data_IF_545523043843
#
_entry.id   IF_545523043843
#
_cell.length_a   1.000
_cell.length_b   1.000
_cell.length_c   1.000
_cell.angle_alpha   90.00
_cell.angle_beta   90.00
_cell.angle_gamma   90.00
#
_symmetry.space_group_name_H-M   'P 1'
#
loop_
_entity.id
_entity.type
_entity.pdbx_description
1 polymer ?
#
# COMPACT_ATOMS: atom_id res chain seq x y z
N UNK A 1 -22.53 28.06 11.71
CA UNK A 1 -21.91 27.25 11.76
C UNK A 1 -22.64 25.89 12.53
N UNK A 2 -23.06 26.18 13.70
CA UNK A 2 -24.52 24.90 14.71
C UNK A 2 -25.15 24.38 13.57
N UNK A 3 -25.87 25.03 12.66
CA UNK A 3 -27.24 24.81 11.89
C UNK A 3 -26.02 24.02 10.33
N UNK A 4 -25.44 24.73 9.46
CA UNK A 4 -24.37 23.42 8.60
C UNK A 4 -23.92 22.24 9.53
N UNK A 5 -23.36 22.41 10.76
CA UNK A 5 -22.74 21.05 10.92
C UNK A 5 -23.81 20.10 11.59
N UNK A 6 -25.43 20.51 11.32
CA UNK A 6 -25.75 19.28 11.72
C UNK A 6 -27.21 19.18 10.39
N UNK A 7 -26.68 19.37 9.51
CA UNK A 7 -27.28 18.90 8.29
C UNK A 7 -27.18 17.58 8.35
N UNK A 8 -28.10 17.13 7.66
CA UNK A 8 -28.11 15.66 7.56
C UNK A 8 -27.43 14.83 6.25
N UNK A 9 -27.30 16.18 5.26
CA UNK A 9 -26.13 16.13 4.32
C UNK A 9 -24.62 16.18 4.98
N UNK A 10 -24.17 17.27 5.31
CA UNK A 10 -22.86 16.67 5.92
C UNK A 10 -22.31 16.09 6.79
N UNK A 11 -23.19 15.24 7.51
CA UNK A 11 -23.29 14.40 8.91
C UNK A 11 -22.86 13.21 8.01
N UNK A 12 -23.75 13.03 7.03
CA UNK A 12 -23.83 11.93 5.90
C UNK A 12 -22.85 11.45 4.77
N UNK A 13 -22.30 13.04 3.75
CA UNK A 13 -21.48 12.98 3.10
C UNK A 13 -20.35 13.13 3.42
N UNK A 14 -20.00 14.59 4.61
CA UNK A 14 -18.85 14.88 4.67
C UNK A 14 -17.59 14.56 4.87
N UNK A 15 -17.09 13.35 4.80
CA UNK A 15 -16.16 12.62 5.16
C UNK A 15 -15.90 12.14 3.48
N UNK A 16 -16.79 11.85 2.45
CA UNK A 16 -16.35 11.60 0.67
C UNK A 16 -16.26 13.17 0.22
N UNK A 17 -16.95 14.16 1.13
CA UNK A 17 -16.54 15.92 0.55
C UNK A 17 -15.22 16.02 0.64
N UNK A 18 -14.67 15.57 1.85
CA UNK A 18 -13.42 16.12 2.51
C UNK A 18 -12.45 15.22 1.20
N UNK A 19 -12.53 13.92 1.01
CA UNK A 19 -11.49 12.98 0.19
C UNK A 19 -11.36 13.56 -1.14
N UNK A 20 -12.77 13.85 -1.26
CA UNK A 20 -13.05 14.91 -2.79
C UNK A 20 -11.99 15.91 -3.12
N UNK A 21 -12.07 16.82 -2.04
CA UNK A 21 -11.37 18.38 -1.98
C UNK A 21 -10.16 17.95 -1.74
N UNK A 22 -9.78 17.29 -0.96
CA UNK A 22 -8.06 16.62 -1.06
C UNK A 22 -7.86 15.87 -2.05
N UNK A 23 -8.19 15.02 -2.48
CA UNK A 23 -8.01 14.14 -4.17
C UNK A 23 -7.70 15.84 -5.48
N UNK A 24 -8.54 16.66 -5.50
CA UNK A 24 -8.40 17.43 -6.30
C UNK A 24 -7.63 18.73 -5.93
N UNK A 25 -7.24 18.80 -4.70
CA UNK A 25 -5.53 19.85 -4.35
C UNK A 25 -4.65 19.20 -4.45
N UNK A 26 -4.61 17.85 -3.96
CA UNK A 26 -3.13 17.05 -4.60
C UNK A 26 -3.07 16.91 -5.82
N UNK A 27 -4.19 16.61 -6.94
CA UNK A 27 -4.33 16.72 -8.48
C UNK A 27 -3.90 17.84 -9.10
N UNK A 28 -4.26 18.87 -8.22
CA UNK A 28 -3.51 19.83 -8.71
C UNK A 28 -2.24 20.50 -7.81
N UNK A 29 -2.08 19.93 -7.15
CA UNK A 29 -0.54 20.26 -6.07
C UNK A 29 0.62 19.46 -7.11
N UNK A 30 0.35 18.05 -7.97
CA UNK A 30 1.13 17.62 -8.51
C UNK A 30 0.95 17.09 -10.18
N UNK A 31 0.74 18.33 -9.96
CA UNK A 31 0.49 18.53 -11.66
C UNK A 31 2.02 18.60 -12.50
N UNK A 32 2.24 17.61 -13.38
CA UNK A 32 4.41 17.61 -13.79
C UNK A 32 4.09 16.50 -15.23
N UNK A 33 5.03 17.09 -16.07
CA UNK A 33 5.14 16.20 -17.00
C UNK A 33 5.55 14.46 -16.33
N UNK A 34 4.48 14.27 -17.36
CA UNK A 34 4.57 12.82 -17.40
C UNK A 34 5.39 12.44 -18.59
N UNK A 35 6.16 10.97 -18.31
CA UNK A 35 7.48 10.32 -19.18
C UNK A 35 6.71 8.55 -19.44
N UNK A 36 5.67 8.25 -20.38
CA UNK A 36 4.95 7.13 -19.90
C UNK A 36 6.63 6.01 -20.48
N UNK A 37 6.08 4.74 -19.79
CA UNK A 37 7.28 3.79 -19.98
C UNK A 37 6.58 2.43 -20.39
N UNK A 38 5.20 2.55 -20.29
CA UNK A 38 4.23 1.35 -19.84
C UNK A 38 4.17 0.17 -21.75
N UNK A 39 3.64 -0.72 -21.28
CA UNK A 39 3.54 -1.51 -22.71
C UNK A 39 2.81 -0.93 -23.78
N UNK A 40 1.78 -0.25 -23.63
CA UNK A 40 0.98 0.40 -24.38
C UNK A 40 1.26 1.42 -25.03
N UNK A 41 1.97 2.42 -24.43
CA UNK A 41 2.94 3.38 -24.67
C UNK A 41 3.73 2.95 -25.97
N UNK A 42 4.64 1.66 -25.65
CA UNK A 42 5.55 1.26 -26.07
C UNK A 42 5.23 0.89 -27.82
N UNK A 43 3.65 0.48 -27.35
CA UNK A 43 3.14 -0.36 -29.16
C UNK A 43 2.23 1.07 -29.95
N UNK A 44 1.92 2.09 -29.31
CA UNK A 44 1.82 3.04 -29.76
C UNK A 44 2.65 3.84 -30.32
N UNK A 45 3.45 3.92 -29.60
CA UNK A 45 5.19 4.25 -30.19
C UNK A 45 5.48 3.82 -31.95
N UNK A 46 5.91 2.63 -31.80
CA UNK A 46 5.89 1.34 -32.44
C UNK A 46 5.15 2.06 -33.72
N UNK A 47 3.81 1.94 -33.47
CA UNK A 47 2.93 1.67 -34.41
C UNK A 47 3.32 3.59 -35.42
N UNK A 48 3.20 4.62 -34.48
CA UNK A 48 3.67 5.81 -34.91
C UNK A 48 5.23 5.97 -35.84
N UNK A 49 6.25 4.75 -35.46
CA UNK A 49 7.33 5.00 -35.90
C UNK A 49 7.24 3.80 -37.34
N UNK A 50 6.67 3.25 -37.44
CA UNK A 50 5.71 2.06 -38.85
C UNK A 50 5.55 3.73 -39.64
N UNK A 51 4.86 4.51 -39.17
CA UNK A 51 3.90 5.67 -39.98
C UNK A 51 5.15 6.43 -40.61
N UNK A 52 6.05 6.88 -40.08
CA UNK A 52 6.99 8.01 -39.90
C UNK A 52 8.04 7.35 -41.56
N UNK A 53 8.42 6.45 -40.47
CA UNK A 53 10.05 5.96 -41.02
C UNK A 53 9.62 4.13 -41.06
N UNK A 54 9.31 4.25 -42.12
CA UNK A 54 8.78 2.68 -43.41
C UNK A 54 10.25 2.37 -43.65
N UNK A 55 10.84 1.07 -42.94
CA UNK A 55 11.97 0.38 -43.48
C UNK A 55 13.06 0.56 -42.55
N UNK A 56 13.06 1.59 -42.09
CA UNK A 56 14.35 1.73 -40.97
C UNK A 56 14.77 0.95 -40.19
N UNK A 57 16.02 1.03 -40.04
CA UNK A 57 16.89 0.48 -39.18
C UNK A 57 17.01 0.69 -37.75
N UNK A 58 16.10 -0.10 -36.76
CA UNK A 58 15.71 -0.19 -35.57
C UNK A 58 16.16 -0.31 -34.48
N UNK A 59 17.38 0.31 -33.45
CA UNK A 59 18.26 0.25 -31.81
C UNK A 59 16.99 0.29 -31.07
N UNK A 60 16.69 -0.37 -30.07
CA UNK A 60 15.99 -0.48 -29.25
C UNK A 60 17.01 0.06 -28.19
N UNK A 61 16.60 0.83 -26.97
CA UNK A 61 17.44 1.70 -26.08
C UNK A 61 17.20 1.86 -24.55
N UNK A 62 17.03 0.50 -23.53
CA UNK A 62 16.40 0.83 -22.51
C UNK A 62 17.22 0.95 -20.99
N UNK A 63 16.67 0.85 -20.04
CA UNK A 63 17.29 0.37 -18.35
C UNK A 63 17.34 -0.75 -18.35
N UNK A 64 17.91 -1.57 -17.13
CA UNK A 64 17.60 -2.75 -16.61
C UNK A 64 16.73 -2.98 -15.50
N UNK A 65 15.37 -2.72 -16.45
CA UNK A 65 14.45 -2.69 -15.35
C UNK A 65 13.23 -3.28 -15.57
N UNK A 66 12.40 -3.83 -15.50
CA UNK A 66 11.58 -5.21 -15.81
C UNK A 66 10.57 -4.13 -16.33
N UNK A 67 9.91 -3.25 -16.02
CA UNK A 67 8.89 -2.36 -16.62
C UNK A 67 9.50 -1.69 -18.21
N UNK A 68 10.90 -1.00 -18.10
CA UNK A 68 11.95 -0.88 -19.53
C UNK A 68 11.90 -1.97 -19.77
N UNK A 69 11.98 -3.49 -19.51
CA UNK A 69 12.25 -4.53 -20.63
C UNK A 69 10.52 -4.55 -21.04
N UNK A 70 9.41 -4.77 -20.33
CA UNK A 70 8.24 -4.72 -21.06
C UNK A 70 7.96 -3.74 -21.89
N UNK A 71 8.51 -2.42 -21.83
CA UNK A 71 8.00 -1.47 -22.79
C UNK A 71 9.04 -1.73 -23.99
N UNK A 72 10.25 -1.97 -23.99
CA UNK A 72 11.04 -2.45 -25.27
C UNK A 72 10.60 -3.79 -25.91
N UNK A 73 9.91 -5.10 -24.75
CA UNK A 73 9.07 -5.73 -25.65
C UNK A 73 7.82 -5.63 -26.59
N UNK A 74 7.19 -4.75 -25.72
CA UNK A 74 6.12 -4.45 -26.36
C UNK A 74 6.52 -3.43 -28.01
N UNK A 75 7.18 -2.71 -28.07
CA UNK A 75 7.90 -1.87 -29.13
C UNK A 75 8.62 -2.90 -30.34
N UNK A 76 9.24 -4.09 -29.38
CA UNK A 76 9.80 -4.88 -30.45
C UNK A 76 8.92 -5.98 -31.73
N UNK A 77 8.05 -6.21 -30.49
CA UNK A 77 6.73 -7.40 -31.06
C UNK A 77 5.99 -6.23 -32.38
N UNK A 78 5.80 -5.12 -32.02
CA UNK A 78 5.11 -3.93 -33.17
C UNK A 78 5.90 -4.07 -34.32
N UNK A 79 6.95 -4.24 -34.01
CA UNK A 79 7.43 -3.24 -35.09
C UNK A 79 8.40 -4.56 -36.32
N UNK A 80 8.29 -6.08 -35.57
CA UNK A 80 8.44 -7.28 -35.83
C UNK A 80 7.49 -7.53 -36.72
N UNK A 81 6.16 -6.98 -36.60
CA UNK A 81 5.13 -7.44 -37.73
C UNK A 81 4.53 -6.01 -39.07
N UNK A 82 6.22 -5.57 -38.70
CA UNK A 82 6.13 -4.35 -39.59
C UNK A 82 7.43 -4.51 -40.93
N UNK A 83 7.20 -3.20 -41.48
CA UNK A 83 8.30 -3.19 -42.63
C UNK A 83 9.72 -3.11 -42.08
N UNK A 84 9.60 -2.45 -40.32
CA UNK A 84 10.49 -1.55 -39.92
C UNK A 84 11.89 -2.94 -39.50
N UNK A 85 12.81 -2.73 -39.33
CA UNK A 85 13.85 -3.72 -38.99
C UNK A 85 14.48 -3.54 -37.91
N UNK A 86 14.37 -4.09 -36.76
CA UNK A 86 15.14 -4.25 -35.31
C UNK A 86 16.22 -4.90 -35.67
N UNK A 87 17.27 -3.88 -35.23
CA UNK A 87 18.96 -4.43 -35.30
C UNK A 87 19.04 -5.32 -34.44
N UNK A 88 18.89 -4.37 -32.82
CA UNK A 88 19.23 -5.34 -31.38
C UNK A 88 18.28 -4.43 -30.53
N UNK A 89 18.22 -4.84 -29.30
CA UNK A 89 17.63 -4.26 -28.40
C UNK A 89 18.85 -4.40 -27.08
N UNK A 90 19.03 -2.80 -26.38
CA UNK A 90 20.22 -2.74 -25.59
C UNK A 90 19.27 -2.75 -24.17
N UNK A 91 19.24 -3.53 -23.58
CA UNK A 91 18.72 -3.23 -22.12
C UNK A 91 20.23 -3.25 -20.80
N UNK A 92 20.52 -2.07 -20.47
CA UNK A 92 21.81 -1.72 -19.71
C UNK A 92 22.29 -0.44 -19.27
N UNK A 93 23.17 -0.37 -19.39
CA UNK A 93 24.12 1.03 -19.13
C UNK A 93 24.47 1.96 -19.97
N UNK A 94 24.72 3.27 -19.80
CA UNK A 94 25.15 3.48 -20.97
C UNK A 94 26.44 3.03 -21.56
N UNK A 95 27.45 2.45 -20.82
CA UNK A 95 28.46 2.04 -21.39
C UNK A 95 28.06 0.57 -22.67
N UNK A 96 27.03 -0.05 -22.26
CA UNK A 96 26.68 -0.80 -23.22
C UNK A 96 26.00 -0.43 -24.33
N UNK A 97 25.32 0.86 -24.41
CA UNK A 97 24.89 1.61 -25.60
C UNK A 97 26.61 1.75 -26.49
N UNK A 98 27.33 2.35 -25.95
CA UNK A 98 28.46 2.60 -26.76
C UNK A 98 29.33 1.60 -27.06
N UNK A 99 29.59 0.37 -26.73
CA UNK A 99 30.22 -0.91 -27.13
C UNK A 99 28.81 -1.73 -28.32
N UNK A 100 27.45 -1.34 -28.26
CA UNK A 100 26.75 -1.63 -29.34
C UNK A 100 26.65 -0.72 -30.25
N UNK A 101 26.98 0.68 -29.78
CA UNK A 101 27.07 1.59 -31.45
C UNK A 101 28.69 1.53 -32.43
N UNK A 102 29.86 1.03 -31.57
CA UNK A 102 31.11 0.92 -32.21
C UNK A 102 30.90 0.15 -32.77
N UNK A 103 30.01 -1.33 -32.52
CA UNK A 103 29.94 -3.25 -32.84
C UNK A 103 29.23 -2.55 -34.21
N UNK A 104 28.21 -1.61 -34.63
CA UNK A 104 27.00 -1.08 -35.45
C UNK A 104 28.04 -1.03 -36.66
N UNK A 105 28.84 0.07 -35.71
CA UNK A 105 29.82 0.97 -37.06
C UNK A 105 30.49 0.24 -37.71
N UNK A 106 31.54 -0.65 -37.12
CA UNK A 106 32.84 -1.67 -37.38
C UNK A 106 32.00 -2.51 -38.27
N UNK A 107 30.59 -3.02 -38.20
CA UNK A 107 30.27 -4.03 -38.98
C UNK A 107 29.26 -3.28 -40.48
N UNK A 108 29.60 -1.70 -40.26
CA UNK A 108 29.13 -1.21 -41.20
C UNK A 108 27.35 -1.48 -41.59
N UNK A 109 27.03 -1.73 -40.38
CA UNK A 109 25.56 -1.93 -40.30
C UNK A 109 24.50 -0.64 -40.31
N UNK A 110 23.65 -0.24 -40.99
CA UNK A 110 23.01 0.98 -40.81
C UNK A 110 22.88 1.44 -39.83
N UNK A 111 22.39 2.40 -39.18
CA UNK A 111 21.44 2.83 -37.87
C UNK A 111 20.37 4.21 -38.65
N UNK A 112 19.58 3.73 -38.58
CA UNK A 112 18.36 5.03 -38.31
C UNK A 112 17.38 5.64 -37.50
N UNK A 113 17.64 4.87 -36.64
CA UNK A 113 16.96 5.15 -35.85
C UNK A 113 17.17 4.66 -33.88
N UNK A 114 17.17 4.95 -33.19
CA UNK A 114 17.73 4.60 -31.77
C UNK A 114 16.30 5.08 -31.20
N UNK A 115 15.59 4.31 -30.79
CA UNK A 115 14.14 4.20 -30.02
C UNK A 115 14.63 4.02 -28.60
N UNK A 116 13.98 4.78 -27.75
CA UNK A 116 14.35 4.59 -25.82
C UNK A 116 12.70 5.59 -25.20
N UNK A 117 12.96 6.00 -24.19
CA UNK A 117 12.27 6.16 -22.84
C UNK A 117 13.07 7.22 -23.16
N UNK A 118 12.22 8.64 -22.07
CA UNK A 118 12.90 9.73 -21.41
C UNK A 118 14.38 9.47 -20.80
N UNK A 119 13.86 8.53 -20.03
CA UNK A 119 15.08 8.38 -18.70
C UNK A 119 16.45 7.81 -19.38
N UNK A 120 16.09 6.96 -20.97
CA UNK A 120 17.37 6.60 -21.00
C UNK A 120 17.79 7.45 -22.42
N UNK A 121 16.82 8.37 -22.97
CA UNK A 121 17.40 9.38 -24.08
C UNK A 121 18.65 10.88 -23.19
N UNK A 122 17.94 9.95 -21.77
CA UNK A 122 19.08 11.73 -21.16
C UNK A 122 20.38 10.87 -20.69
N UNK A 123 20.69 9.90 -20.93
CA UNK A 123 22.42 9.36 -20.96
C UNK A 123 23.42 10.10 -21.83
N UNK A 124 24.08 10.96 -21.41
CA UNK A 124 25.26 11.33 -21.87
C UNK A 124 26.10 11.01 -23.47
N UNK A 125 25.61 9.56 -23.60
CA UNK A 125 25.93 9.06 -24.74
C UNK A 125 24.84 9.18 -26.08
N UNK A 126 23.42 9.42 -25.96
CA UNK A 126 22.52 9.53 -26.49
C UNK A 126 22.17 11.18 -26.99
N UNK A 127 23.17 11.93 -25.99
CA UNK A 127 23.17 13.31 -26.16
C UNK A 127 23.64 13.76 -27.92
N UNK A 128 23.57 14.89 -27.75
CA UNK A 128 23.82 15.50 -29.31
C UNK A 128 25.17 15.60 -29.92
N UNK A 129 25.78 16.04 -28.33
CA UNK A 129 27.56 16.06 -28.44
C UNK A 129 27.80 14.48 -28.89
N UNK A 130 27.88 13.94 -28.33
CA UNK A 130 28.52 12.40 -28.23
C UNK A 130 27.96 11.70 -29.47
N UNK A 131 26.94 11.61 -29.67
CA UNK A 131 26.17 11.37 -31.31
C UNK A 131 26.62 11.32 -31.64
N UNK A 132 27.06 13.42 -31.95
CA UNK A 132 28.00 13.35 -33.54
C UNK A 132 28.95 12.82 -33.72
N UNK A 133 29.88 12.40 -32.35
CA UNK A 133 31.11 11.82 -32.45
C UNK A 133 31.18 10.53 -33.30
N UNK A 134 29.87 9.94 -33.26
CA UNK A 134 29.76 8.27 -33.53
C UNK A 134 29.40 8.76 -35.05
N UNK A 135 28.45 9.79 -35.35
CA UNK A 135 28.03 10.27 -36.87
C UNK A 135 29.23 10.46 -37.73
N UNK A 136 30.40 11.20 -36.73
CA UNK A 136 31.33 11.63 -37.88
C UNK A 136 32.32 10.37 -38.19
N UNK A 137 32.53 9.29 -36.84
CA UNK A 137 33.61 8.08 -37.22
C UNK A 137 32.89 7.35 -37.96
N UNK A 138 31.78 6.79 -37.99
CA UNK A 138 30.72 5.83 -38.88
C UNK A 138 30.05 6.39 -40.25
N UNK A 139 30.45 5.90 -41.23
CA UNK A 139 29.19 6.26 -42.25
C UNK A 139 27.96 5.52 -41.91
N UNK A 140 28.01 4.59 -41.73
CA UNK A 140 26.56 4.14 -41.68
C UNK A 140 25.63 4.76 -40.17
N UNK A 141 26.32 5.56 -39.59
CA UNK A 141 25.34 6.16 -38.65
C UNK A 141 24.94 7.75 -38.55
N UNK A 142 25.18 8.23 -40.20
CA UNK A 142 24.98 9.40 -40.42
C UNK A 142 23.66 9.99 -40.55
N UNK A 143 22.84 8.85 -40.44
CA UNK A 143 20.87 9.12 -40.43
C UNK A 143 20.49 8.60 -39.19
N UNK A 144 21.26 8.63 -38.09
CA UNK A 144 20.94 8.27 -36.74
C UNK A 144 20.07 9.23 -35.86
N UNK A 145 18.90 9.13 -35.87
CA UNK A 145 17.98 9.85 -34.26
C UNK A 145 17.35 9.25 -33.57
N UNK A 146 17.52 10.01 -32.27
CA UNK A 146 16.73 9.26 -30.93
C UNK A 146 15.53 9.90 -31.07
N UNK A 147 14.61 8.67 -30.72
CA UNK A 147 13.37 9.01 -30.69
C UNK A 147 12.60 8.54 -29.25
N UNK A 148 11.91 9.06 -28.56
CA UNK A 148 11.27 8.97 -27.71
C UNK A 148 9.77 9.01 -27.27
N UNK A 149 9.08 8.27 -26.95
CA UNK A 149 7.65 8.80 -26.47
C UNK A 149 7.49 10.23 -26.41
N UNK A 150 6.24 11.10 -26.59
CA UNK A 150 5.90 12.26 -26.18
C UNK A 150 5.47 12.36 -24.61
N UNK A 151 6.07 13.12 -24.32
CA UNK A 151 5.45 13.79 -22.63
C UNK A 151 4.16 14.13 -22.89
N UNK A 152 3.51 14.13 -21.98
CA UNK A 152 2.06 14.81 -21.32
C UNK A 152 1.71 15.43 -19.75
N UNK A 153 1.11 16.34 -19.76
CA UNK A 153 0.50 16.79 -18.80
C UNK A 153 -0.05 15.54 -17.97
N UNK A 154 0.30 15.84 -16.73
CA UNK A 154 -0.63 14.83 -15.94
C UNK A 154 -0.45 15.20 -14.28
N UNK A 155 -1.46 15.05 -13.46
CA UNK A 155 -1.01 14.60 -12.21
C UNK A 155 -0.49 13.46 -11.71
N UNK A 156 0.37 13.56 -11.00
CA UNK A 156 1.35 12.33 -9.76
C UNK A 156 0.09 11.40 -9.54
N UNK A 157 -0.05 12.33 -8.69
CA UNK A 157 -1.15 11.51 -7.87
C UNK A 157 -2.27 10.52 -8.63
N UNK A 158 -2.51 11.04 -9.55
CA UNK A 158 -3.76 10.42 -10.55
C UNK A 158 -3.03 9.29 -11.60
N UNK A 159 -2.32 8.86 -11.98
CA UNK A 159 -1.33 8.07 -11.81
C UNK A 159 -1.91 6.59 -11.71
N UNK A 160 -1.94 5.67 -12.51
CA UNK A 160 -2.50 4.58 -12.01
C UNK A 160 -1.02 3.79 -11.09
N UNK A 161 0.25 3.98 -11.11
CA UNK A 161 1.08 3.26 -10.31
C UNK A 161 0.54 4.11 -8.77
N UNK A 162 0.60 5.35 -8.78
CA UNK A 162 0.43 5.97 -7.20
C UNK A 162 -1.08 5.39 -7.07
N UNK A 163 -2.14 5.89 -7.42
CA UNK A 163 -3.29 4.90 -6.84
C UNK A 163 -3.16 3.73 -6.44
N UNK A 164 -2.09 3.09 -7.10
CA UNK A 164 -2.47 1.34 -6.55
C UNK A 164 -1.65 1.56 -5.63
N UNK A 165 -0.37 2.23 -5.44
CA UNK A 165 0.61 2.10 -4.02
C UNK A 165 0.10 3.30 -2.67
N UNK A 166 -1.06 3.91 -3.48
CA UNK A 166 -1.90 4.34 -2.10
C UNK A 166 -2.73 3.40 -1.43
N UNK A 167 -3.53 2.62 -2.45
CA UNK A 167 -3.95 1.39 -1.69
C UNK A 167 -3.21 0.22 -0.82
N UNK A 168 -2.28 0.10 -1.58
CA UNK A 168 -1.54 -0.85 -0.89
C UNK A 168 -0.90 -0.60 0.35
N UNK A 169 -0.42 0.97 0.21
CA UNK A 169 -0.05 1.30 1.47
C UNK A 169 -1.11 1.52 2.95
N UNK A 170 -2.52 1.59 2.57
CA UNK A 170 -3.67 1.68 3.68
C UNK A 170 -3.99 0.42 3.80
N UNK A 171 -3.67 -0.73 3.14
CA UNK A 171 -4.61 -1.90 2.93
C UNK A 171 -4.17 -2.59 4.47
N UNK A 172 -3.22 -2.38 4.84
CA UNK A 172 -2.91 -2.97 5.91
C UNK A 172 -3.29 -2.30 7.62
N UNK A 173 -3.46 -0.88 7.21
CA UNK A 173 -3.91 -0.13 8.75
C UNK A 173 -5.44 0.12 8.33
N UNK A 174 -6.18 -0.28 7.40
CA UNK A 174 -7.89 -0.63 6.87
C UNK A 174 -8.17 -1.96 7.32
N UNK A 175 -7.28 -3.06 7.28
CA UNK A 175 -7.64 -4.06 7.46
C UNK A 175 -7.87 -4.17 8.91
N UNK A 176 -6.38 -3.85 9.75
CA UNK A 176 -6.86 -3.91 11.12
C UNK A 176 -7.56 -2.40 11.87
N UNK A 177 -8.09 -1.34 11.05
CA UNK A 177 -9.24 -0.45 11.82
C UNK A 177 -11.03 -1.20 11.08
N UNK A 178 -11.26 -2.01 10.66
CA UNK A 178 -12.01 -2.93 10.93
C UNK A 178 -12.53 -3.58 12.17
N UNK A 179 -11.27 -3.89 12.74
CA UNK A 179 -11.39 -4.44 14.33
C UNK A 179 -11.99 -3.65 15.35
N UNK A 180 -10.93 -2.08 15.23
CA UNK A 180 -10.84 -1.01 16.03
C UNK A 180 -12.01 -0.54 16.12
N UNK A 181 -13.11 -0.36 14.53
CA UNK A 181 -14.56 0.33 14.61
C UNK A 181 -14.72 -0.56 15.71
N UNK A 182 -15.19 -1.91 15.76
CA UNK A 182 -15.82 -2.78 16.23
C UNK A 182 -15.59 -2.46 18.18
N UNK A 183 -14.22 -1.87 18.46
CA UNK A 183 -13.32 -2.13 19.85
C UNK A 183 -13.87 -0.68 20.22
N UNK A 184 -14.15 0.52 19.47
CA UNK A 184 -14.37 1.89 19.22
C UNK A 184 -16.00 1.94 19.95
N UNK A 185 -17.09 1.28 18.68
CA UNK A 185 -18.59 1.19 18.84
C UNK A 185 -18.84 0.23 20.13
N UNK A 186 -17.74 -0.47 20.70
CA UNK A 186 -17.98 -0.80 22.31
C UNK A 186 -17.61 -0.25 23.10
N UNK A 187 -17.32 1.18 23.33
CA UNK A 187 -16.44 1.89 23.74
C UNK A 187 -15.64 1.87 24.87
N UNK A 188 -14.75 1.10 23.77
CA UNK A 188 -12.91 0.43 23.86
C UNK A 188 -12.13 1.09 23.53
N UNK A 189 -10.96 0.87 23.85
CA UNK A 189 -9.64 1.29 23.22
C UNK A 189 -8.60 0.74 23.08
N UNK A 190 -8.17 0.22 21.93
CA UNK A 190 -6.94 -1.02 22.30
C UNK A 190 -5.64 -0.32 21.10
N UNK A 191 -4.60 -0.04 22.30
CA UNK A 191 -3.53 0.65 21.69
C UNK A 191 -2.28 -0.65 21.62
N UNK A 192 -3.33 -2.03 21.74
CA UNK A 192 -1.67 -2.63 21.25
C UNK A 192 -1.56 -3.35 20.22
N UNK A 193 -2.53 -2.97 18.89
CA UNK A 193 -2.91 -3.22 17.58
C UNK A 193 -1.18 -3.47 16.60
N UNK A 194 -0.95 -2.16 16.82
CA UNK A 194 0.37 -2.06 16.25
C UNK A 194 1.93 -2.88 16.63
N UNK A 195 1.86 -3.46 18.20
CA UNK A 195 2.90 -3.99 18.78
C UNK A 195 2.19 -5.58 18.32
N UNK A 196 1.27 -5.78 18.33
CA UNK A 196 0.55 -7.01 18.46
C UNK A 196 1.20 -7.86 16.12
N UNK A 197 0.71 -6.50 15.17
CA UNK A 197 1.18 -6.44 14.30
C UNK A 197 2.84 -6.81 14.40
N UNK A 198 3.77 -6.01 15.10
CA UNK A 198 4.99 -6.85 14.82
C UNK A 198 5.33 -7.80 15.72
N UNK A 199 5.08 -8.11 16.48
CA UNK A 199 4.99 -9.57 17.09
C UNK A 199 4.32 -10.94 16.06
N UNK A 200 3.64 -10.72 15.50
CA UNK A 200 2.86 -11.45 14.41
C UNK A 200 3.53 -11.49 13.29
N UNK A 201 4.65 -10.41 12.90
CA UNK A 201 5.24 -10.35 11.93
C UNK A 201 6.75 -10.93 12.12
N UNK A 202 7.21 -10.88 13.37
CA UNK A 202 8.15 -11.79 13.70
C UNK A 202 8.20 -12.93 14.20
N UNK A 203 6.48 -13.73 14.68
CA UNK A 203 6.23 -14.90 14.48
C UNK A 203 6.26 -15.86 13.39
N UNK A 204 5.94 -15.36 12.04
CA UNK A 204 5.44 -15.85 10.71
C UNK A 204 7.58 -15.73 10.46
N UNK A 205 8.30 -14.53 10.56
CA UNK A 205 9.13 -14.72 10.19
C UNK A 205 10.23 -15.95 10.71
N UNK A 206 10.26 -15.92 11.78
CA UNK A 206 11.01 -17.26 12.86
C UNK A 206 10.50 -18.69 12.65
N UNK A 207 9.16 -18.46 12.85
CA UNK A 207 8.17 -19.98 11.93
C UNK A 207 9.11 -20.03 11.26
N UNK A 208 8.80 -19.70 9.96
CA UNK A 208 9.55 -19.94 8.67
C UNK A 208 10.79 -20.37 8.70
N UNK A 209 11.70 -19.70 9.43
CA UNK A 209 13.01 -19.92 9.69
C UNK A 209 13.32 -20.71 10.19
N UNK A 210 12.33 -21.36 11.12
CA UNK A 210 13.18 -22.43 12.23
C UNK A 210 12.45 -23.49 11.39
N UNK A 211 11.42 -23.49 10.84
CA UNK A 211 11.49 -25.07 9.77
C UNK A 211 11.70 -25.69 8.32
N UNK A 212 12.71 -24.78 7.97
CA UNK A 212 13.28 -24.75 6.86
C UNK A 212 14.62 -24.34 6.53
N UNK A 213 15.39 -25.40 6.23
CA UNK A 213 16.91 -24.53 5.53
C UNK A 213 17.01 -24.61 4.39
N UNK A 214 15.79 -24.19 3.31
CA UNK A 214 15.86 -24.14 1.95
C UNK A 214 15.59 -22.67 2.44
N UNK A 215 15.90 -21.98 0.55
CA UNK A 215 15.76 -20.76 0.01
C UNK A 215 14.06 -20.68 -0.15
N UNK A 216 13.86 -21.07 -1.34
CA UNK A 216 12.22 -21.68 -0.91
C UNK A 216 11.42 -22.49 0.14
N UNK A 217 10.93 -21.95 0.87
CA UNK A 217 10.11 -22.69 1.99
C UNK A 217 8.98 -23.04 1.09
N UNK A 218 8.32 -24.65 1.52
CA UNK A 218 7.29 -25.03 0.95
C UNK A 218 6.17 -24.46 1.31
N UNK A 219 4.98 -24.69 0.52
CA UNK A 219 3.16 -24.22 0.96
C UNK A 219 3.09 -24.54 2.64
N UNK A 220 3.32 -25.35 3.24
CA UNK A 220 3.25 -26.01 4.43
C UNK A 220 3.54 -25.36 5.22
N UNK A 221 5.12 -24.63 4.78
CA UNK A 221 5.69 -24.06 6.12
C UNK A 221 5.03 -22.80 6.38
N UNK A 222 4.41 -22.16 4.96
CA UNK A 222 3.94 -20.48 4.78
C UNK A 222 2.88 -20.72 5.23
N UNK A 223 2.24 -21.69 5.33
CA UNK A 223 0.97 -21.80 5.74
C UNK A 223 0.78 -22.11 7.29
N UNK A 224 1.63 -22.68 7.68
CA UNK A 224 1.87 -22.89 9.37
C UNK A 224 2.60 -21.49 10.14
N UNK A 225 3.16 -20.46 9.24
CA UNK A 225 3.80 -19.74 9.44
C UNK A 225 2.90 -18.36 9.99
N UNK A 226 2.09 -18.60 8.84
CA UNK A 226 0.94 -17.38 9.15
C UNK A 226 -0.15 -17.45 9.67
N UNK A 227 -0.65 -18.58 9.52
CA UNK A 227 -1.62 -18.98 10.88
C UNK A 227 -1.46 -19.54 12.46
N UNK A 228 0.02 -19.86 12.70
CA UNK A 228 0.71 -19.85 13.77
C UNK A 228 0.70 -18.43 14.36
N UNK A 229 0.89 -16.94 13.58
CA UNK A 229 1.29 -15.89 14.39
C UNK A 229 -0.25 -14.89 13.82
N UNK A 230 -1.12 -15.46 13.34
CA UNK A 230 -2.35 -15.01 13.32
C UNK A 230 -3.03 -15.62 14.55
N UNK A 231 -3.03 -16.64 15.24
CA UNK A 231 -3.21 -17.47 15.63
C UNK A 231 -3.15 -17.07 17.11
N UNK A 232 -1.55 -16.87 17.56
CA UNK A 232 -0.89 -16.10 18.55
C UNK A 232 -1.33 -14.90 19.09
N UNK A 233 -1.32 -13.84 18.04
CA UNK A 233 -2.42 -12.59 18.01
C UNK A 233 -3.92 -12.63 18.49
N UNK A 234 -4.28 -13.67 18.26
CA UNK A 234 -6.03 -14.17 18.77
C UNK A 234 -6.04 -14.14 19.88
N UNK A 235 -5.09 -15.04 20.20
CA UNK A 235 -5.14 -15.37 21.63
C UNK A 235 -4.90 -14.80 22.82
N UNK A 236 -3.52 -13.43 22.32
CA UNK A 236 -3.59 -12.16 23.07
C UNK A 236 -4.61 -11.18 23.28
N UNK A 237 -5.19 -11.24 21.92
CA UNK A 237 -6.99 -10.47 22.10
C UNK A 237 -7.43 -11.01 22.99
N UNK A 238 -7.71 -13.09 23.24
CA UNK A 238 -8.39 -13.08 23.80
C UNK A 238 -7.91 -12.73 25.43
N UNK A 239 -7.07 -13.11 25.86
CA UNK A 239 -6.30 -12.71 27.04
C UNK A 239 -6.81 -10.95 27.26
N UNK A 240 -6.35 -10.03 26.57
CA UNK A 240 -6.70 -8.60 26.55
C UNK A 240 -8.33 -8.64 26.93
N UNK A 241 -9.53 -9.18 25.86
CA UNK A 241 -11.00 -9.33 26.51
C UNK A 241 -11.18 -10.12 28.15
N UNK A 242 -10.60 -11.07 28.26
CA UNK A 242 -10.85 -11.71 29.55
C UNK A 242 -10.41 -10.71 30.46
N UNK A 243 -8.91 -10.09 30.64
CA UNK A 243 -9.01 -9.17 31.29
C UNK A 243 -10.00 -7.61 31.41
N UNK A 244 -10.25 -7.44 30.65
CA UNK A 244 -11.30 -6.29 30.32
C UNK A 244 -12.91 -6.79 30.72
N UNK A 245 -13.25 -8.18 30.45
CA UNK A 245 -14.63 -8.77 30.72
C UNK A 245 -14.84 -9.30 32.46
N UNK A 246 -13.60 -9.87 32.71
CA UNK A 246 -13.82 -10.78 34.00
C UNK A 246 -13.02 -10.28 35.03
N UNK A 247 -11.61 -9.58 35.05
CA UNK A 247 -11.53 -8.62 36.07
C UNK A 247 -11.97 -7.16 35.98
N UNK A 248 -12.98 -6.87 35.06
CA UNK A 248 -13.07 -5.31 34.49
C UNK A 248 -11.76 -4.21 34.93
N UNK A 249 -11.02 -4.57 34.46
CA UNK A 249 -9.83 -3.66 33.73
C UNK A 249 -10.17 -2.50 33.11
N UNK A 250 -10.12 -1.73 33.17
CA UNK A 250 -9.98 -0.73 31.82
C UNK A 250 -9.53 -0.77 30.69
N UNK A 251 -10.34 -0.80 29.72
CA UNK A 251 -9.39 -0.97 28.24
C UNK A 251 -8.31 -0.72 27.96
N UNK A 252 -8.51 0.60 27.90
CA UNK A 252 -6.68 1.48 27.42
C UNK A 252 -5.76 0.83 28.45
N UNK A 253 -6.06 0.80 29.87
CA UNK A 253 -4.47 0.26 31.11
C UNK A 253 -4.37 -1.21 30.55
N UNK A 254 -5.04 -2.45 30.21
CA UNK A 254 -4.86 -3.86 29.60
C UNK A 254 -3.93 -3.44 28.17
N UNK A 255 -4.56 -2.74 27.28
CA UNK A 255 -3.80 -2.66 26.33
C UNK A 255 -2.63 -1.83 25.92
N UNK A 256 -2.43 -0.93 26.95
CA UNK A 256 -0.99 -0.44 27.19
C UNK A 256 -0.54 -1.12 27.70
N UNK A 257 -0.43 -1.86 28.82
CA UNK A 257 0.43 -3.19 28.82
C UNK A 257 0.71 -4.32 28.29
N UNK A 258 -0.33 -5.06 27.50
CA UNK A 258 -0.42 -5.76 26.24
C UNK A 258 0.84 -4.98 25.18
N UNK A 259 0.67 -3.61 24.49
CA UNK A 259 1.71 -3.12 23.83
C UNK A 259 2.98 -3.20 24.41
N UNK A 260 3.44 -2.91 25.73
CA UNK A 260 4.69 -3.17 25.81
C UNK A 260 4.76 -5.21 25.96
N UNK A 261 4.22 -5.46 26.18
CA UNK A 261 4.55 -6.92 26.81
C UNK A 261 4.82 -7.30 24.90
N UNK A 262 3.89 -7.49 24.45
CA UNK A 262 4.26 -8.18 22.96
C UNK A 262 4.86 -7.20 22.02
N UNK A 263 5.65 -5.89 22.53
CA UNK A 263 6.54 -5.40 21.62
C UNK A 263 8.04 -6.00 22.30
N UNK A 264 7.88 -6.35 23.92
CA UNK A 264 9.25 -6.87 24.23
C UNK A 264 9.02 -8.27 23.71
N UNK A 265 8.34 -9.20 23.77
CA UNK A 265 8.24 -10.15 22.82
C UNK A 265 8.48 -10.43 21.77
N UNK A 266 8.32 -9.51 20.76
CA UNK A 266 8.70 -9.35 19.50
C UNK A 266 10.20 -9.04 19.61
N UNK A 267 10.76 -8.48 20.09
CA UNK A 267 12.75 -7.85 20.99
C UNK A 267 12.99 -9.58 20.59
N UNK A 268 12.65 -10.27 21.88
CA UNK A 268 13.13 -11.12 21.93
C UNK A 268 13.12 -12.72 21.41
N UNK A 269 12.01 -12.71 20.66
CA UNK A 269 11.84 -14.00 19.67
C UNK A 269 12.86 -13.80 18.88
N UNK A 270 12.84 -12.11 18.21
CA UNK A 270 13.84 -11.61 17.01
C UNK A 270 15.10 -11.62 17.19
N UNK A 271 15.33 -12.07 19.23
CA UNK A 271 17.12 -11.96 18.95
C UNK A 271 17.39 -10.56 18.85
N UNK A 272 16.81 -9.39 19.01
CA UNK A 272 17.21 -8.06 19.11
C UNK A 272 16.39 -7.17 18.57
N UNK A 273 16.63 -5.94 18.08
CA UNK A 273 15.57 -4.70 17.52
C UNK A 273 16.06 -5.11 15.72
N UNK A 274 17.12 -6.03 15.31
CA UNK A 274 17.04 -6.13 13.94
C UNK A 274 16.36 -7.13 13.37
N UNK A 275 15.79 -6.51 11.79
CA UNK A 275 14.61 -7.64 11.16
C UNK A 275 14.87 -8.90 11.06
N UNK A 276 14.18 -10.22 11.23
CA UNK A 276 14.10 -11.67 10.86
C UNK A 276 13.97 -11.73 9.06
N UNK A 277 15.03 -12.05 8.20
CA UNK A 277 14.65 -11.91 6.98
C UNK A 277 13.86 -13.12 7.02
N UNK A 278 13.01 -13.13 5.47
CA UNK A 278 12.20 -14.33 5.07
C UNK A 278 12.14 -14.01 3.85
N UNK A 279 13.62 -15.31 3.28
CA UNK A 279 14.09 -15.26 2.04
C UNK A 279 12.64 -16.08 1.01
N UNK A 280 11.83 -16.12 0.37
CA UNK A 280 10.65 -16.63 -0.37
C UNK A 280 9.91 -15.55 -1.19
N UNK A 281 10.13 -16.01 -2.59
CA UNK A 281 9.26 -14.90 -3.73
C UNK A 281 7.97 -15.59 -3.23
N UNK A 282 7.48 -17.03 -3.18
CA UNK A 282 6.00 -17.38 -2.41
C UNK A 282 5.58 -16.49 -1.62
N UNK A 283 6.27 -16.43 -0.37
CA UNK A 283 5.31 -15.50 0.86
C UNK A 283 5.79 -14.20 0.04
N UNK A 284 6.74 -13.08 -0.33
CA UNK A 284 6.84 -11.82 -1.01
C UNK A 284 5.23 -11.96 -1.39
N UNK A 285 5.27 -12.39 -2.23
CA UNK A 285 4.07 -12.37 -3.83
C UNK A 285 2.41 -12.43 -2.91
N UNK A 286 2.47 -12.80 -1.53
CA UNK A 286 0.97 -12.72 -0.59
C UNK A 286 0.68 -10.66 -0.20
N UNK A 287 2.04 -10.25 0.10
CA UNK A 287 1.81 -8.99 0.60
C UNK A 287 2.62 -7.97 -1.14
N UNK A 288 3.26 -8.25 -1.75
CA UNK A 288 3.48 -7.16 -2.75
C UNK A 288 2.78 -7.75 -4.29
N UNK A 289 2.43 -8.72 -4.25
CA UNK A 289 1.85 -9.32 -5.78
C UNK A 289 0.91 -8.48 -6.28
N UNK A 290 0.26 -9.11 -7.39
CA UNK A 290 -0.53 -8.39 -8.51
C UNK A 290 -1.47 -9.37 -8.48
N UNK A 291 -2.29 -10.52 -8.23
CA UNK A 291 -2.45 -11.66 -9.06
C UNK A 291 -3.93 -11.08 -9.85
N UNK A 292 -4.70 -10.43 -9.23
CA UNK A 292 -6.12 -9.85 -9.30
C UNK A 292 -6.37 -8.95 -10.19
N UNK A 293 -5.91 -8.84 -11.43
CA UNK A 293 -6.65 -7.80 -12.61
C UNK A 293 -4.98 -6.73 -12.21
N UNK A 294 -4.18 -7.06 -12.28
CA UNK A 294 -2.92 -6.31 -11.42
C UNK A 294 -3.20 -5.14 -9.90
N UNK A 295 -4.64 -5.82 -9.16
CA UNK A 295 -4.68 -4.87 -8.15
C UNK A 295 -3.81 -5.75 -7.05
N UNK A 296 -2.62 -4.58 -6.08
CA UNK A 296 -2.39 -5.71 -5.26
C UNK A 296 -2.93 -6.47 -4.05
N UNK A 297 -2.81 -8.00 -3.68
CA UNK A 297 -2.93 -8.68 -3.18
C UNK A 297 -3.84 -8.23 -2.14
N UNK A 298 -2.67 -7.16 -1.05
CA UNK A 298 -3.37 -6.84 0.39
C UNK A 298 -5.21 -5.85 0.11
N UNK A 299 -4.74 -5.09 -1.28
CA UNK A 299 -6.08 -4.31 -1.33
C UNK A 299 -7.60 -5.28 -1.40
N UNK A 300 -6.94 -6.30 -2.57
CA UNK A 300 -8.37 -7.35 -2.18
C UNK A 300 -8.58 -8.18 -1.14
N UNK A 301 -7.62 -8.35 -0.59
CA UNK A 301 -7.80 -8.91 0.94
C UNK A 301 -8.83 -7.80 2.13
N UNK A 302 -8.22 -6.30 1.72
CA UNK A 302 -8.91 -5.34 1.90
C UNK A 302 -10.56 -5.42 2.34
N UNK A 303 -10.98 -5.51 0.60
CA UNK A 303 -11.81 -5.36 0.05
C UNK A 303 -13.06 -6.54 0.48
N UNK A 304 -12.20 -8.01 0.73
CA UNK A 304 -12.86 -8.95 1.15
C UNK A 304 -13.20 -9.03 2.44
N UNK A 305 -12.30 -8.43 3.38
CA UNK A 305 -12.26 -8.27 4.87
C UNK A 305 -13.79 -7.32 4.92
N UNK A 306 -13.89 -6.51 4.40
CA UNK A 306 -14.48 -5.19 4.66
C UNK A 306 -16.13 -5.30 4.01
N UNK A 307 -16.39 -6.66 2.92
CA UNK A 307 -17.26 -6.92 2.64
C UNK A 307 -17.83 -7.71 3.61
N UNK A 308 -17.28 -9.00 4.37
CA UNK A 308 -17.66 -9.49 5.39
C UNK A 308 -17.77 -8.43 6.59
N UNK A 309 -16.90 -7.09 6.81
CA UNK A 309 -17.62 -6.93 8.46
C UNK A 309 -18.31 -6.04 7.88
N UNK A 310 -19.33 -5.30 6.62
CA UNK A 310 -20.46 -4.49 6.31
C UNK A 310 -21.46 -5.09 6.47
N UNK A 311 -21.43 -6.88 6.29
CA UNK A 311 -22.61 -7.52 6.05
C UNK A 311 -23.11 -8.10 7.84
N UNK A 312 -21.34 -8.56 8.93
CA UNK A 312 -21.75 -8.06 9.66
C UNK A 312 -21.89 -7.98 10.90
N UNK A 313 -21.61 -6.54 10.57
CA UNK A 313 -22.35 -5.16 10.96
C UNK A 313 -23.46 -4.87 10.88
N UNK A 314 -23.90 -5.10 9.59
CA UNK A 314 -24.98 -4.05 9.02
C UNK A 314 -26.85 -5.45 9.11
N UNK A 315 -25.92 -6.82 8.77
CA UNK A 315 -27.09 -7.29 8.63
C UNK A 315 -27.34 -8.32 9.69
N UNK A 316 -25.93 -9.11 10.66
CA UNK A 316 -26.14 -9.56 11.77
C UNK A 316 -27.21 -9.47 12.85
N UNK A 317 -27.55 -10.43 13.70
CA UNK A 317 -27.67 -10.08 15.16
C UNK A 317 -26.39 -9.74 16.08
N UNK A 318 -25.26 -10.45 15.67
CA UNK A 318 -24.03 -10.08 15.98
C UNK A 318 -24.01 -8.20 16.12
N UNK A 319 -23.61 -7.70 15.02
CA UNK A 319 -23.65 -6.09 14.76
C UNK A 319 -24.37 -5.68 15.34
N UNK A 320 -26.01 -5.99 15.60
CA UNK A 320 -26.78 -5.53 16.63
C UNK A 320 -26.73 -5.20 17.98
N UNK A 321 -26.12 -6.80 18.54
CA UNK A 321 -25.93 -6.24 19.81
C UNK A 321 -24.34 -5.88 20.28
N UNK A 322 -22.89 -5.08 18.99
CA UNK A 322 -22.13 -4.67 19.18
C UNK A 322 -22.28 -3.25 19.79
N UNK A 323 -23.15 -2.57 18.22
CA UNK A 323 -24.20 -1.44 18.95
C UNK A 323 -25.00 -1.22 20.12
N UNK A 324 -25.54 -2.09 20.93
CA UNK A 324 -26.41 -2.14 21.87
C UNK A 324 -25.47 -2.29 23.48
N UNK A 325 -24.52 -2.92 23.42
CA UNK A 325 -23.60 -2.84 24.14
C UNK A 325 -22.67 -1.60 23.92
N UNK A 326 -22.16 -0.93 23.10
CA UNK A 326 -21.85 0.77 23.05
C UNK A 326 -22.55 1.37 23.30
N UNK A 327 -23.65 1.36 23.36
CA UNK A 327 -24.79 2.46 23.67
C UNK A 327 -25.03 2.64 24.76
N UNK A 328 -25.19 1.06 25.35
CA UNK A 328 -25.35 1.02 27.10
C UNK A 328 -25.52 0.35 27.14
N UNK A 329 -23.96 -0.72 27.81
CA UNK A 329 -23.84 -1.65 28.55
C UNK A 329 -25.38 -2.64 29.51
N UNK A 330 -25.67 -1.97 30.33
CA UNK A 330 -26.18 -2.34 31.64
C UNK A 330 -27.71 -2.50 30.75
N UNK A 331 -28.37 -1.76 30.25
CA UNK A 331 -29.45 -1.68 29.09
C UNK A 331 -29.38 -3.35 28.68
N UNK A 332 -28.31 -3.33 27.57
CA UNK A 332 -28.07 -4.18 27.10
C UNK A 332 -28.52 -5.67 27.91
N UNK A 333 -26.95 -5.69 28.95
CA UNK A 333 -27.79 -6.98 29.79
C UNK A 333 -28.80 -6.93 30.21
N UNK A 334 -29.59 -5.95 30.58
CA UNK A 334 -31.12 -6.15 30.87
C UNK A 334 -31.46 -6.79 29.77
N UNK A 335 -31.50 -6.35 28.90
CA UNK A 335 -32.27 -7.36 27.58
C UNK A 335 -31.96 -8.36 27.26
N UNK A 336 -31.33 -9.32 27.84
CA UNK A 336 -30.80 -10.37 27.69
C UNK A 336 -29.20 -10.71 26.52
N UNK A 337 -28.66 -9.14 26.36
CA UNK A 337 -27.94 -9.62 25.50
C UNK A 337 -25.87 -10.05 26.41
N UNK A 338 -25.11 -11.12 26.06
CA UNK A 338 -24.11 -11.48 26.64
C UNK A 338 -23.04 -10.40 26.50
N UNK A 339 -23.02 -9.59 27.05
CA UNK A 339 -22.02 -8.19 27.26
C UNK A 339 -20.73 -8.87 27.31
N UNK A 340 -20.08 -9.32 27.75
CA UNK A 340 -18.90 -10.02 28.22
C UNK A 340 -18.44 -11.28 27.26
N UNK A 341 -19.26 -11.63 26.90
CA UNK A 341 -18.74 -12.44 25.18
C UNK A 341 -18.89 -11.44 24.10
N UNK A 342 -19.35 -10.59 23.96
CA UNK A 342 -19.43 -9.36 22.63
C UNK A 342 -18.10 -8.98 22.51
N UNK A 343 -18.30 -8.37 24.53
CA UNK A 343 -16.28 -7.62 24.23
C UNK A 343 -15.42 -8.81 23.73
N UNK A 344 -15.47 -9.95 24.63
CA UNK A 344 -14.73 -10.69 24.15
C UNK A 344 -14.02 -11.26 23.07
N UNK A 345 -15.15 -11.29 21.85
CA UNK A 345 -14.98 -11.42 20.62
C UNK A 345 -14.88 -10.38 20.16
N UNK A 346 -15.09 -9.24 19.86
CA UNK A 346 -14.58 -7.85 19.82
C UNK A 346 -12.47 -7.93 19.53
N UNK A 347 -12.42 -7.73 21.17
CA UNK A 347 -11.07 -7.95 21.24
C UNK A 347 -9.99 -9.60 20.40
N UNK A 348 -11.09 -10.52 20.64
CA UNK A 348 -10.25 -11.26 19.49
C UNK A 348 -10.10 -11.41 18.03
N UNK A 349 -11.32 -10.81 17.70
CA UNK A 349 -11.31 -10.45 16.04
C UNK A 349 -10.12 -9.18 15.99
N UNK A 350 -9.95 -8.38 17.16
CA UNK A 350 -9.09 -6.73 16.81
C UNK A 350 -7.14 -8.04 17.20
N UNK A 351 -7.43 -8.64 17.87
CA UNK A 351 -5.62 -9.31 17.72
C UNK A 351 -5.72 -10.02 16.70
N UNK A 352 -6.63 -10.47 15.75
CA UNK A 352 -7.00 -12.09 14.97
C UNK A 352 -6.49 -10.45 13.73
N UNK A 353 -6.75 -9.87 13.79
CA UNK A 353 -6.89 -8.66 11.88
C UNK A 353 -5.20 -7.80 12.32
N UNK A 354 -4.98 -7.35 13.82
CA UNK A 354 -3.94 -7.15 13.98
C UNK A 354 -2.92 -8.34 13.53
N UNK A 355 -2.91 -9.40 13.94
CA UNK A 355 -1.63 -10.32 13.57
C UNK A 355 -1.96 -10.59 11.91
N UNK A 356 -3.22 -10.82 11.33
CA UNK A 356 -3.08 -10.67 9.67
C UNK A 356 -2.70 -9.10 9.10
N UNK A 357 -2.23 -8.41 9.94
CA UNK A 357 -1.63 -7.07 8.88
C UNK A 357 -0.20 -7.25 9.21
N UNK A 358 0.09 -7.81 10.42
CA UNK A 358 1.56 -8.16 10.65
C UNK A 358 2.23 -8.91 9.70
N UNK A 359 1.39 -10.05 9.19
CA UNK A 359 1.61 -11.36 8.34
C UNK A 359 1.76 -10.39 6.79
N UNK A 360 0.75 -9.36 6.58
CA UNK A 360 0.95 -8.61 4.68
C UNK A 360 1.95 -8.02 5.46
N UNK A 361 2.17 -7.19 6.11
CA UNK A 361 3.57 -6.25 5.90
C UNK A 361 4.86 -7.24 5.97
N UNK A 362 5.18 -8.27 7.24
CA UNK A 362 5.88 -8.70 6.79
C UNK A 362 6.17 -9.44 5.32
N UNK A 363 5.24 -10.24 4.94
CA UNK A 363 5.32 -10.14 3.56
C UNK A 363 5.53 -9.22 2.68
N UNK A 364 5.24 -7.83 2.54
CA UNK A 364 5.08 -7.21 1.84
C UNK A 364 6.51 -6.47 1.95
N UNK A 365 7.19 -6.84 3.04
CA UNK A 365 8.99 -6.11 3.45
C UNK A 365 9.59 -7.53 3.35
N UNK A 366 9.52 -8.36 3.21
CA UNK A 366 10.18 -9.66 3.19
C UNK A 366 11.46 -9.87 4.57
N UNK A 367 10.64 -9.52 5.55
CA UNK A 367 11.24 -9.33 6.70
C UNK A 367 9.54 -9.28 8.10
N UNK A 368 10.47 -10.07 9.25
CA UNK A 368 9.52 -10.35 10.39
C UNK A 368 10.13 -8.68 11.06
N UNK A 369 9.53 -7.70 11.11
CA UNK A 369 10.87 -6.75 11.98
C UNK A 369 9.87 -6.46 13.21
N UNK A 370 10.67 -6.69 14.43
CA UNK A 370 10.00 -6.39 15.93
C UNK A 370 10.00 -4.46 16.07
N UNK A 371 10.20 -3.67 15.29
CA UNK A 371 10.13 -2.39 15.17
C UNK A 371 8.78 -1.88 14.54
N UNK A 372 8.29 -2.71 13.82
CA UNK A 372 7.07 -2.84 12.92
C UNK A 372 5.43 -2.36 13.72
N UNK A 373 5.25 -1.83 13.05
CA UNK A 373 3.67 -0.72 14.03
C UNK A 373 3.44 0.03 14.70
N UNK A 374 5.12 0.64 14.72
CA UNK A 374 5.06 2.14 16.09
C UNK A 374 4.19 3.08 15.30
N UNK A 375 3.59 3.22 16.20
CA UNK A 375 2.15 4.83 15.95
C UNK A 375 1.42 4.32 15.23
N UNK A 376 1.27 3.04 14.67
CA UNK A 376 0.08 2.67 14.12
C UNK A 376 -0.99 2.10 14.44
N UNK A 377 -1.33 2.20 16.24
CA UNK A 377 -2.79 2.18 17.01
C UNK A 377 -3.26 3.67 16.90
N UNK A 378 -2.53 4.76 16.80
CA UNK A 378 -3.03 6.45 16.71
C UNK A 378 -3.47 6.53 15.37
N UNK A 379 -3.05 6.40 14.14
CA UNK A 379 -3.07 6.49 13.03
C UNK A 379 -4.32 5.31 12.86
N UNK A 380 -4.93 4.67 13.23
CA UNK A 380 -6.06 3.29 12.94
C UNK A 380 -7.28 3.75 13.92
N UNK A 381 -6.85 3.97 14.84
CA UNK A 381 -8.20 5.35 15.61
C UNK A 381 -8.22 6.45 14.94
N UNK A 382 -7.22 6.68 14.25
CA UNK A 382 -7.48 8.57 13.43
C UNK A 382 -8.68 8.07 12.29
N UNK A 383 -8.13 6.89 11.64
CA UNK A 383 -8.68 6.49 10.48
C UNK A 383 -10.71 6.26 10.95
N UNK A 384 -10.66 5.67 11.97
CA UNK A 384 -12.41 5.10 12.46
C UNK A 384 -12.41 6.23 13.02
N UNK A 385 -11.86 7.39 13.53
CA UNK A 385 -12.83 8.10 14.10
C UNK A 385 -12.98 9.38 12.85
N UNK A 386 -12.74 10.05 12.37
CA UNK A 386 -12.12 10.29 10.99
C UNK A 386 -13.35 9.98 9.99
N UNK A 387 -13.19 8.51 10.01
CA UNK A 387 -14.92 8.13 9.30
C UNK A 387 -15.60 7.85 10.09
N UNK A 388 -16.27 8.92 11.16
CA UNK A 388 -17.58 9.27 11.76
C UNK A 388 -17.86 8.10 12.99
N UNK A 389 -17.25 6.97 13.40
CA UNK A 389 -17.11 6.51 14.51
C UNK A 389 -16.87 7.37 15.81
N UNK A 390 -17.86 7.01 16.81
CA UNK A 390 -17.73 7.90 18.33
C UNK A 390 -16.78 7.16 19.08
N UNK A 391 -16.05 7.78 19.72
CA UNK A 391 -15.31 7.08 20.79
C UNK A 391 -15.76 6.92 21.56
N UNK A 392 -17.31 7.54 22.36
CA UNK A 392 -17.75 7.36 23.28
C UNK A 392 -18.87 5.85 23.34
N UNK A 393 -18.91 5.48 21.56
CA UNK A 393 -19.54 4.09 21.37
C UNK A 393 -20.48 4.26 20.98
N UNK A 394 -21.57 2.88 20.53
CA UNK A 394 -22.66 2.89 20.06
C UNK A 394 -23.02 3.63 18.63
N UNK A 395 -22.47 4.27 17.99
CA UNK A 395 -22.13 5.00 16.82
C UNK A 395 -21.24 4.87 16.19
N UNK A 396 -20.94 4.05 14.53
CA UNK A 396 -19.97 4.58 13.85
C UNK A 396 -20.24 3.34 12.22
N UNK A 397 -19.88 3.73 11.50
CA UNK A 397 -20.46 2.31 10.15
C UNK A 397 -18.48 2.15 9.65
N UNK A 398 -18.61 0.78 9.18
CA UNK A 398 -17.32 -0.01 8.51
C UNK A 398 -17.08 1.12 7.48
N UNK A 399 -17.88 1.34 6.42
CA UNK A 399 -17.70 1.86 5.16
C UNK A 399 -17.28 3.49 5.31
N UNK A 400 -17.53 3.91 6.79
CA UNK A 400 -17.08 5.45 7.13
C UNK A 400 -15.93 4.63 7.64
N UNK A 401 -15.08 4.19 8.16
CA UNK A 401 -14.22 3.57 8.84
C UNK A 401 -12.94 3.84 7.35
N UNK A 402 -13.35 2.99 6.22
CA UNK A 402 -12.65 3.02 4.73
C UNK A 402 -12.09 4.05 4.29
N UNK A 403 -13.19 4.98 4.08
CA UNK A 403 -13.62 6.55 4.05
C UNK A 403 -12.11 7.14 4.76
N UNK A 404 -12.58 6.85 6.19
CA UNK A 404 -11.02 7.66 6.73
C UNK A 404 -10.02 7.12 6.93
N UNK A 405 -9.56 6.42 6.62
CA UNK A 405 -8.80 5.37 6.27
C UNK A 405 -8.08 5.71 4.93
N UNK A 406 -8.94 6.03 4.11
CA UNK A 406 -8.74 6.58 2.71
C UNK A 406 -8.10 7.87 2.31
N UNK A 407 -8.79 8.93 3.17
CA UNK A 407 -8.64 10.32 3.38
C UNK A 407 -7.05 10.42 4.18
N UNK A 408 -6.84 9.76 5.15
CA UNK A 408 -5.32 9.60 5.90
C UNK A 408 -4.11 9.21 4.60
N UNK A 409 -4.44 8.53 4.17
CA UNK A 409 -3.44 7.48 3.01
C UNK A 409 -3.56 8.54 1.95
N UNK A 410 -4.49 9.58 1.97
CA UNK A 410 -4.62 10.63 0.59
C UNK A 410 -3.26 11.64 0.86
N UNK A 411 -3.86 11.60 2.10
CA UNK A 411 -3.02 12.82 2.99
C UNK A 411 -1.23 12.79 3.30
N UNK A 412 -1.03 11.54 3.53
CA UNK A 412 0.27 10.69 3.04
C UNK A 412 1.22 10.82 2.28
N UNK A 413 0.14 10.07 1.48
CA UNK A 413 0.78 10.03 -0.25
C UNK A 413 0.69 11.95 -0.92
N UNK A 414 -0.23 12.40 -0.40
CA UNK A 414 0.41 14.34 -0.94
C UNK A 414 0.72 14.49 -0.24
N UNK A 415 1.20 14.37 0.71
CA UNK A 415 2.82 15.29 1.50
C UNK A 415 3.97 14.18 0.83
N UNK A 416 4.13 13.39 0.52
CA UNK A 416 4.86 12.76 0.03
C UNK A 416 5.23 13.00 -1.14
N UNK A 417 4.32 13.19 -2.54
CA UNK A 417 4.36 13.75 -3.41
C UNK A 417 5.00 15.25 -3.56
N UNK A 418 4.58 16.06 -2.74
CA UNK A 418 4.82 17.47 -2.73
C UNK A 418 6.04 17.51 -2.09
N UNK A 419 7.19 16.59 -1.81
CA UNK A 419 8.07 16.39 -0.93
C UNK A 419 8.56 17.07 0.67
N UNK A 420 6.93 16.87 1.31
CA UNK A 420 6.84 17.06 2.70
C UNK A 420 7.98 16.28 3.57
N UNK A 421 8.53 16.40 4.71
CA UNK A 421 9.71 15.94 5.43
C UNK A 421 8.73 14.99 6.23
N UNK A 422 9.59 14.12 6.72
CA UNK A 422 8.69 12.67 7.42
C UNK A 422 8.31 13.67 9.19
N UNK A 423 8.98 14.39 9.65
CA UNK A 423 8.65 15.32 11.00
C UNK A 423 7.68 16.03 10.52
N UNK A 424 7.40 16.35 9.58
CA UNK A 424 6.35 17.83 9.57
C UNK A 424 4.93 16.66 9.31
N UNK A 425 4.88 15.66 8.56
CA UNK A 425 3.69 14.80 8.47
C UNK A 425 3.46 14.13 9.75
N UNK A 426 4.52 13.80 10.61
CA UNK A 426 4.14 13.77 12.23
C UNK A 426 3.45 14.09 12.97
N UNK A 427 3.82 15.55 12.71
CA UNK A 427 3.05 16.90 13.22
C UNK A 427 1.47 17.05 12.57
N UNK A 428 1.43 17.01 11.35
CA UNK A 428 0.16 16.96 10.82
C UNK A 428 -0.78 16.09 10.98
N UNK A 429 -0.25 14.40 11.24
CA UNK A 429 -1.30 13.69 11.75
C UNK A 429 -1.50 13.42 12.91
N UNK A 430 -0.96 14.20 14.14
CA UNK A 430 -0.79 14.65 15.20
C UNK A 430 -2.22 15.08 15.65
N UNK A 431 -2.08 16.58 14.99
CA UNK A 431 -2.81 17.63 14.04
C UNK A 431 -4.52 17.25 14.13
N UNK A 432 -4.06 16.06 12.92
CA UNK A 432 -5.36 15.50 12.70
C UNK A 432 -6.30 14.82 13.74
N UNK A 433 -5.78 14.00 14.49
CA UNK A 433 -5.96 13.45 15.21
C UNK A 433 -6.67 14.42 16.11
N UNK A 434 -5.99 15.38 16.35
CA UNK A 434 -6.69 16.46 18.21
C UNK A 434 -7.92 17.07 17.37
N UNK A 435 -8.33 17.19 15.83
CA UNK A 435 -9.16 17.85 15.42
C UNK A 435 -10.44 17.10 14.85
N UNK A 436 -10.13 15.83 14.67
CA UNK A 436 -10.90 14.73 14.49
C UNK A 436 -12.11 14.75 16.00
N UNK A 437 -10.91 14.35 17.12
CA UNK A 437 -11.89 13.81 18.01
C UNK A 437 -12.50 15.72 18.74
N UNK A 438 -11.93 16.62 18.37
CA UNK A 438 -12.49 17.71 18.50
C UNK A 438 -14.32 18.13 18.23
N UNK A 439 -14.06 17.66 16.93
CA UNK A 439 -15.23 17.72 16.02
C UNK A 439 -16.43 16.58 16.78
N UNK A 440 -16.11 15.16 16.91
CA UNK A 440 -16.81 14.35 17.36
C UNK A 440 -17.28 14.96 18.79
N UNK A 441 -16.56 15.45 19.85
CA UNK A 441 -16.96 16.16 20.87
C UNK A 441 -18.39 17.35 20.62
N UNK A 442 -17.54 17.98 19.60
CA UNK A 442 -19.06 19.21 19.30
C UNK A 442 -19.91 18.88 18.39
N UNK A 443 -20.19 17.36 18.59
CA UNK A 443 -21.28 17.06 17.54
C UNK A 443 -22.25 16.38 18.70
N UNK A 444 -21.34 16.27 19.92
CA UNK A 444 -22.57 15.49 21.35
C UNK A 444 -23.32 16.61 21.83
N UNK A 445 -22.56 18.09 22.00
CA UNK A 445 -23.11 19.09 22.43
C UNK A 445 -23.88 19.87 21.55
#
# INVERSE_FOLDING_TARGET
MKQLLQSRFISQYGTLFVLTLLGGYYSLATLNEQHPTDPRTGRSFAQAIVQQFPQANVLIVVRRSQDDLAFATAIQEELNTSSVHVVNVVSGEPRDVIQEMHRLGNAAIQLDLIVTHYFSSQWPVLGENRLQDFIREYASLQSVQVLCPASYMWPTFLTRANLLSVGNQMAVTAIIAIAMTMVIITAGIDLSVGSLMAFSGVIVATTIHGMTTSSEPGLGTLLIGCLSAILFSALIGLFTGLMVTVFNIPPFIVTLAIMQTARGFAYKIAGGPSPVNIDSETFHQLGAGANLLGIPNPVVFMIVLYGIAYILMTHTTLGRTIYAVGGNPEAARLSGVPVKRILLFVYVICGMLAGLGGVMEASLFSVGNPNSGLGYELQIIAAVVVGGTSLFGGKGKILGTLIGALILAVIRNGMYLTNVDSYTQMVVFGLLILVAVLLDQLKKR
#
